data_IF_864016226365
#
_entry.id   IF_864016226365
#
_cell.length_a   1.000
_cell.length_b   1.000
_cell.length_c   1.000
_cell.angle_alpha   90.00
_cell.angle_beta   90.00
_cell.angle_gamma   90.00
#
_symmetry.space_group_name_H-M   'P 1'
#
loop_
_entity.id
_entity.type
_entity.pdbx_description
1 polymer ?
#
# COMPACT_ATOMS: atom_id res chain seq x y z
N UNK A 1 1.24 -12.12 1.44
CA UNK A 1 1.18 -11.32 0.40
C UNK A 1 -0.07 -10.41 0.75
N UNK A 2 -0.98 -11.00 1.79
CA UNK A 2 -2.35 -9.76 1.92
C UNK A 2 -1.62 -8.09 2.50
N UNK A 3 -0.40 -8.23 3.43
CA UNK A 3 -0.05 -6.86 3.50
C UNK A 3 0.62 -5.68 2.34
N UNK A 4 1.01 -6.47 1.23
CA UNK A 4 1.71 -6.22 0.51
C UNK A 4 0.62 -5.44 -0.59
N UNK A 5 -0.57 -5.83 -0.66
CA UNK A 5 -1.92 -5.84 -1.69
C UNK A 5 -2.13 -4.55 -1.25
N UNK A 6 -2.50 -4.55 0.35
CA UNK A 6 -2.72 -3.50 1.22
C UNK A 6 -1.61 -2.05 0.34
N UNK A 7 -0.68 -2.25 0.88
CA UNK A 7 0.22 -1.26 0.39
C UNK A 7 -0.05 -0.81 -1.09
N UNK A 8 0.03 -1.55 -1.58
CA UNK A 8 -0.31 -0.95 -3.08
C UNK A 8 -1.39 -0.43 -3.23
N UNK A 9 -2.81 -0.84 -2.71
CA UNK A 9 -3.82 -0.20 -3.26
C UNK A 9 -3.52 1.18 -2.52
N UNK A 10 -3.46 1.04 -1.04
CA UNK A 10 -3.12 2.61 -0.72
C UNK A 10 -2.49 3.38 -1.26
N UNK A 11 -0.77 2.82 -2.01
CA UNK A 11 -0.37 3.73 -3.06
C UNK A 11 -1.20 4.28 -4.69
N UNK A 12 -2.39 3.93 -4.94
CA UNK A 12 -3.23 4.02 -5.78
C UNK A 12 -4.12 5.11 -5.55
N UNK A 13 -4.34 4.69 -4.67
CA UNK A 13 -5.83 5.70 -3.68
C UNK A 13 -4.40 6.85 -3.54
N UNK A 14 -3.43 7.29 -3.01
CA UNK A 14 -2.97 8.73 -2.91
C UNK A 14 -2.31 9.16 -4.52
N UNK A 15 -2.10 8.24 -5.58
CA UNK A 15 -2.55 9.12 -6.64
C UNK A 15 -3.81 9.42 -7.29
N UNK A 16 -4.67 8.91 -6.87
CA UNK A 16 -5.49 9.15 -7.74
C UNK A 16 -6.36 10.80 -6.91
N UNK A 17 -6.18 10.08 -5.63
CA UNK A 17 -6.75 11.68 -4.58
C UNK A 17 -5.77 12.97 -5.32
N UNK A 18 -4.13 13.09 -5.52
CA UNK A 18 -3.77 13.82 -5.98
C UNK A 18 -4.05 14.43 -7.83
N UNK A 19 -4.54 13.28 -8.45
CA UNK A 19 -5.31 13.69 -9.60
C UNK A 19 -6.43 14.64 -9.66
N UNK A 20 -7.43 13.97 -8.67
CA UNK A 20 -8.72 15.05 -8.25
C UNK A 20 -8.49 16.25 -7.73
N UNK A 21 -7.53 16.35 -6.66
CA UNK A 21 -6.85 17.69 -6.12
C UNK A 21 -6.15 18.18 -7.54
N UNK A 22 -5.80 18.00 -8.11
CA UNK A 22 -5.37 18.57 -9.23
C UNK A 22 -6.01 19.01 -10.53
N UNK A 23 -6.76 18.72 -11.20
CA UNK A 23 -7.97 18.31 -11.95
C UNK A 23 -9.74 18.76 -11.64
N UNK A 24 -9.79 18.59 -10.07
CA UNK A 24 -11.16 18.84 -9.93
C UNK A 24 -12.16 17.27 -10.29
N UNK A 25 -13.22 17.69 -10.05
CA UNK A 25 -14.36 16.46 -9.89
C UNK A 25 -15.13 16.27 -11.00
N UNK A 26 -14.99 17.02 -11.79
CA UNK A 26 -15.04 17.22 -13.15
C UNK A 26 -14.34 17.79 -14.74
N UNK A 27 -13.65 17.03 -15.69
CA UNK A 27 -12.59 17.20 -16.57
C UNK A 27 -13.32 17.41 -17.77
N UNK A 28 -12.80 18.48 -18.43
CA UNK A 28 -13.64 18.74 -19.99
C UNK A 28 -12.98 17.70 -20.87
N UNK A 29 -13.89 17.00 -22.03
CA UNK A 29 -12.89 16.07 -22.72
C UNK A 29 -13.59 16.54 -24.11
N UNK A 30 -12.59 16.32 -25.14
CA UNK A 30 -12.85 17.06 -26.53
C UNK A 30 -13.15 15.82 -27.11
N UNK A 31 -14.74 15.78 -28.07
CA UNK A 31 -14.82 14.39 -28.48
C UNK A 31 -15.13 14.63 -30.02
N UNK A 32 -14.92 14.37 -30.72
CA UNK A 32 -15.34 14.62 -32.24
C UNK A 32 -16.89 14.04 -32.42
N UNK A 33 -18.00 14.97 -33.38
CA UNK A 33 -19.15 13.92 -33.51
C UNK A 33 -18.95 13.42 -34.90
N UNK A 34 -19.94 12.75 -35.52
CA UNK A 34 -19.58 11.71 -36.42
C UNK A 34 -19.74 12.72 -38.25
N UNK A 35 -19.91 14.63 -37.91
CA UNK A 35 -19.83 14.98 -38.99
C UNK A 35 -18.30 15.45 -38.48
N UNK A 36 -17.33 14.92 -38.12
CA UNK A 36 -15.93 16.01 -37.86
C UNK A 36 -16.00 16.82 -37.04
N UNK A 37 -16.99 17.43 -36.50
CA UNK A 37 -16.91 18.60 -35.55
C UNK A 37 -16.30 18.19 -34.38
N UNK A 38 -15.23 19.67 -33.63
CA UNK A 38 -15.12 19.26 -32.33
C UNK A 38 -15.99 19.75 -31.49
N UNK A 39 -16.34 18.88 -29.71
CA UNK A 39 -17.06 19.33 -29.43
C UNK A 39 -16.68 19.16 -27.82
N UNK A 40 -16.28 19.76 -26.59
CA UNK A 40 -15.85 19.77 -25.52
C UNK A 40 -17.84 19.27 -24.31
N UNK A 41 -17.01 17.96 -23.30
CA UNK A 41 -18.21 17.81 -23.02
C UNK A 41 -17.25 17.40 -21.44
N UNK A 42 -18.28 18.12 -20.54
CA UNK A 42 -17.75 17.48 -19.34
C UNK A 42 -18.58 16.72 -18.72
N UNK A 43 -16.95 15.83 -18.33
CA UNK A 43 -17.23 14.31 -17.51
C UNK A 43 -16.68 14.08 -15.94
N UNK A 44 -17.26 13.51 -15.21
CA UNK A 44 -16.58 13.21 -14.03
C UNK A 44 -15.26 12.41 -13.96
N UNK A 45 -14.56 12.99 -13.41
CA UNK A 45 -13.16 13.05 -13.39
C UNK A 45 -13.14 11.06 -13.13
N UNK A 46 -12.38 10.76 -13.83
CA UNK A 46 -12.19 8.71 -13.84
C UNK A 46 -11.64 8.77 -12.86
N UNK A 47 -10.40 9.39 -12.06
CA UNK A 47 -10.31 9.11 -10.75
C UNK A 47 -10.80 8.80 -9.36
N UNK A 48 -12.42 9.29 -9.70
CA UNK A 48 -13.24 9.44 -8.73
C UNK A 48 -13.56 7.90 -8.09
N UNK A 49 -14.12 6.85 -9.19
CA UNK A 49 -14.20 5.79 -9.64
C UNK A 49 -12.74 4.77 -9.19
N UNK A 50 -11.93 5.01 -9.08
CA UNK A 50 -10.50 4.67 -9.09
C UNK A 50 -10.31 4.59 -7.52
N UNK A 51 -10.89 6.10 -6.82
CA UNK A 51 -10.61 6.33 -5.27
C UNK A 51 -12.10 5.59 -4.81
N UNK A 52 -13.33 5.26 -5.08
CA UNK A 52 -14.15 4.55 -4.40
C UNK A 52 -14.11 3.11 -4.19
N UNK A 53 -13.29 2.56 -5.75
CA UNK A 53 -13.08 1.18 -5.53
C UNK A 53 -11.79 0.83 -4.56
N UNK A 54 -10.86 1.68 -4.11
CA UNK A 54 -9.56 1.52 -3.37
C UNK A 54 -10.06 1.44 -1.93
N UNK A 55 -10.94 2.81 -1.38
CA UNK A 55 -11.91 2.79 -0.17
C UNK A 55 -12.57 1.37 0.31
N UNK A 56 -13.09 0.93 -0.67
CA UNK A 56 -13.88 -0.34 -0.21
C UNK A 56 -12.69 -1.43 -0.58
N UNK A 57 -11.97 -1.77 -1.40
CA UNK A 57 -10.76 -2.96 -0.51
C UNK A 57 -9.91 -2.38 0.30
N UNK A 58 -9.70 -1.23 0.44
CA UNK A 58 -8.70 -1.01 1.78
C UNK A 58 -9.57 -1.23 2.80
N UNK A 59 -10.69 -1.06 3.30
CA UNK A 59 -11.74 -1.00 4.64
C UNK A 59 -11.47 -3.08 4.46
N UNK A 60 -12.01 -3.76 3.26
CA UNK A 60 -11.90 -4.98 3.69
C UNK A 60 -10.68 -5.73 3.75
N UNK A 61 -9.46 -5.02 3.43
CA UNK A 61 -8.30 -5.74 3.77
C UNK A 61 -7.77 -5.21 5.00
N UNK A 62 -8.30 -3.86 5.92
CA UNK A 62 -7.86 -3.41 7.02
C UNK A 62 -9.20 -4.38 8.48
N UNK A 63 -9.97 -5.11 7.88
CA UNK A 63 -10.80 -5.85 8.54
C UNK A 63 -10.12 -7.47 8.52
N UNK A 64 -9.63 -7.53 7.47
CA UNK A 64 -8.86 -9.05 7.10
C UNK A 64 -7.56 -9.03 7.92
N UNK A 65 -6.95 -8.09 7.94
CA UNK A 65 -5.84 -7.81 8.87
C UNK A 65 -5.98 -7.14 10.27
N UNK A 66 -7.25 -7.47 11.09
CA UNK A 66 -7.50 -6.87 12.14
C UNK A 66 -6.87 -5.36 12.78
N UNK A 67 -6.87 -4.97 11.30
CA UNK A 67 -6.62 -3.18 11.97
C UNK A 67 -7.92 -2.03 12.45
N UNK A 68 -8.61 -2.86 12.85
CA UNK A 68 -9.91 -2.42 13.25
C UNK A 68 -9.84 -2.29 14.93
N UNK A 69 -10.57 -1.64 15.38
CA UNK A 69 -10.52 -2.18 17.38
C UNK A 69 -11.36 -3.75 17.51
N UNK A 70 -12.53 -3.35 16.37
CA UNK A 70 -13.45 -4.79 16.47
C UNK A 70 -12.86 -6.06 16.11
N UNK A 71 -12.01 -5.88 14.96
CA UNK A 71 -11.77 -6.94 14.62
C UNK A 71 -10.27 -7.65 15.11
N UNK A 72 -9.32 -6.83 15.89
CA UNK A 72 -8.03 -6.68 16.19
C UNK A 72 -8.90 -8.17 17.50
N UNK A 73 -9.78 -7.84 18.17
CA UNK A 73 -10.03 -9.07 19.35
C UNK A 73 -9.88 -10.61 18.75
N UNK A 74 -10.40 -10.58 17.31
CA UNK A 74 -10.43 -12.36 16.12
C UNK A 74 -9.06 -12.92 15.94
N UNK A 75 -8.12 -11.51 16.42
CA UNK A 75 -6.77 -11.80 15.55
C UNK A 75 -5.53 -12.52 16.49
N UNK A 76 -5.31 -13.65 16.38
CA UNK A 76 -4.54 -14.39 17.81
C UNK A 76 -3.24 -13.67 17.60
N UNK A 77 -2.25 -13.05 19.03
CA UNK A 77 -1.29 -12.37 19.08
C UNK A 77 -0.34 -13.05 18.40
N UNK A 78 1.06 -13.09 17.88
CA UNK A 78 2.32 -13.22 17.83
C UNK A 78 2.57 -13.78 18.76
N UNK A 79 3.11 -15.21 18.34
CA UNK A 79 4.06 -15.93 19.70
C UNK A 79 5.12 -15.00 19.57
N UNK A 80 5.38 -14.59 20.98
CA UNK A 80 6.46 -14.03 21.28
C UNK A 80 7.90 -14.66 20.89
N UNK A 81 8.43 -13.73 19.70
CA UNK A 81 9.79 -14.48 19.04
C UNK A 81 10.87 -14.52 20.59
N UNK A 82 11.31 -15.67 21.00
CA UNK A 82 12.22 -16.11 21.93
C UNK A 82 13.28 -14.76 21.58
N UNK A 83 13.93 -14.19 22.22
CA UNK A 83 15.05 -13.49 21.53
C UNK A 83 16.67 -14.32 21.27
N UNK A 84 16.68 -14.04 20.03
CA UNK A 84 17.96 -14.38 19.33
C UNK A 84 19.19 -14.24 20.39
N UNK A 85 20.06 -15.38 20.57
CA UNK A 85 20.76 -15.17 21.67
C UNK A 85 22.06 -14.05 21.30
N UNK A 86 22.02 -13.12 22.08
CA UNK A 86 23.07 -12.13 21.36
C UNK A 86 24.45 -12.89 21.34
N UNK A 87 25.26 -12.63 19.89
CA UNK A 87 26.60 -13.63 19.89
C UNK A 87 26.98 -13.00 20.99
N UNK A 88 27.81 -13.55 22.10
CA UNK A 88 28.93 -13.44 22.89
C UNK A 88 30.33 -12.55 22.10
N UNK A 89 30.53 -11.46 22.56
CA UNK A 89 31.64 -10.82 21.85
C UNK A 89 32.59 -11.76 21.46
N UNK A 90 33.37 -12.48 22.45
CA UNK A 90 34.02 -13.95 22.51
C UNK A 90 33.81 -14.49 21.28
N UNK A 91 32.53 -14.81 20.94
CA UNK A 91 32.32 -15.60 19.87
C UNK A 91 32.62 -15.02 18.67
N UNK A 92 32.59 -13.90 18.12
CA UNK A 92 32.90 -12.72 17.26
C UNK A 92 34.63 -12.60 17.44
N UNK A 93 35.25 -12.73 17.95
CA UNK A 93 36.65 -12.49 18.07
C UNK A 93 37.15 -14.11 17.58
N UNK A 94 36.41 -14.59 18.38
CA UNK A 94 36.87 -16.41 17.92
C UNK A 94 36.61 -16.81 16.26
N UNK A 95 35.55 -16.09 15.71
CA UNK A 95 35.16 -16.30 14.21
C UNK A 95 36.16 -15.32 13.54
N UNK A 96 36.48 -14.08 14.36
CA UNK A 96 37.18 -12.88 13.62
C UNK A 96 38.98 -14.09 13.43
N UNK A 97 39.60 -14.62 14.30
CA UNK A 97 40.98 -15.12 14.61
C UNK A 97 40.76 -16.21 13.51
N UNK A 98 39.65 -17.33 14.00
CA UNK A 98 39.72 -18.63 12.91
C UNK A 98 39.80 -17.88 11.32
N UNK A 99 39.22 -17.10 10.97
CA UNK A 99 38.69 -16.99 9.71
C UNK A 99 40.32 -15.89 8.73
N UNK A 100 41.42 -15.29 9.80
CA UNK A 100 42.51 -15.09 9.82
C UNK A 100 43.38 -15.64 9.74
N UNK A 101 42.84 -17.05 10.51
CA UNK A 101 44.33 -18.21 10.37
C UNK A 101 45.32 -18.03 12.00
N UNK A 102 44.55 -17.37 12.88
CA UNK A 102 45.49 -16.72 13.87
C UNK A 102 45.10 -17.49 14.94
N UNK A 103 44.46 -18.70 14.56
CA UNK A 103 43.47 -19.54 15.49
C UNK A 103 43.72 -20.89 15.48
#
# INVERSE_FOLDING_TARGET
PALTVFALCQARYLKATADVEKRGFEIEVERVDKKGERYTTSTPNPSLQIISQCERQLLALAVRLGMTPKDRSGIRPAKPKTPKPKPNDESILDAYLRKEGLA
#
